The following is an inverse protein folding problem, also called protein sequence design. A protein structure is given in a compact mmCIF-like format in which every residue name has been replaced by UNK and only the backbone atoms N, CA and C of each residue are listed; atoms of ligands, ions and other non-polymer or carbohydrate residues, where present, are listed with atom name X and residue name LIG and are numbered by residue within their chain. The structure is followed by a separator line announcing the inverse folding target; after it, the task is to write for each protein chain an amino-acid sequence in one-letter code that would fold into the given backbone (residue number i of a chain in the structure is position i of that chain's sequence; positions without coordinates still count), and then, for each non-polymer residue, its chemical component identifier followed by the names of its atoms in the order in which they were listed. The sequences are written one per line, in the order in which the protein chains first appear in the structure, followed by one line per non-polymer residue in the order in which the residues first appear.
data_IF_116994723637
#
_entry.id   IF_116994723637
#
_cell.length_a   1.000
_cell.length_b   1.000
_cell.length_c   1.000
_cell.angle_alpha   90.00
_cell.angle_beta   90.00
_cell.angle_gamma   90.00
#
_symmetry.space_group_name_H-M   'P 1'
#
loop_
_entity.id
_entity.type
_entity.pdbx_description
1 polymer ?
#
# COMPACT_ATOMS: atom_id res chain seq x y z
N UNK A 1 -28.25 25.97 2.16
CA UNK A 1 -27.20 25.75 1.80
C UNK A 1 -27.12 24.28 0.97
N UNK A 2 -26.44 24.25 -0.60
CA UNK A 2 -26.20 23.81 -1.20
C UNK A 2 -24.19 23.22 -0.86
N UNK A 3 -24.53 21.96 -0.33
CA UNK A 3 -23.20 21.28 -0.19
C UNK A 3 -23.14 20.16 -0.62
N UNK A 4 -24.57 19.56 -1.20
CA UNK A 4 -24.72 18.02 -1.52
C UNK A 4 -24.33 18.02 -3.33
N UNK A 5 -23.92 18.92 -3.84
CA UNK A 5 -23.22 18.45 -4.99
C UNK A 5 -21.93 18.66 -5.51
N UNK A 6 -20.82 19.26 -4.91
CA UNK A 6 -19.46 19.31 -5.27
C UNK A 6 -18.71 18.30 -4.05
N UNK A 7 -19.36 17.65 -2.83
CA UNK A 7 -19.00 16.57 -2.11
C UNK A 7 -18.99 15.21 -3.22
N UNK A 8 -19.79 15.19 -3.32
CA UNK A 8 -20.75 13.73 -4.31
C UNK A 8 -20.04 13.85 -5.75
N UNK A 9 -19.92 14.89 -6.79
CA UNK A 9 -18.84 15.17 -7.61
C UNK A 9 -17.46 15.18 -7.44
N UNK A 10 -16.85 15.54 -6.38
CA UNK A 10 -15.22 15.26 -5.86
C UNK A 10 -15.04 13.69 -5.76
N UNK A 11 -16.33 12.95 -4.73
CA UNK A 11 -15.73 11.57 -4.41
C UNK A 11 -15.90 10.65 -5.77
N UNK A 12 -17.02 11.29 -6.71
CA UNK A 12 -17.15 10.03 -8.07
C UNK A 12 -15.25 10.62 -8.82
N UNK A 13 -15.32 11.93 -9.22
CA UNK A 13 -13.64 12.44 -9.73
C UNK A 13 -12.80 11.31 -9.45
N UNK A 14 -12.50 10.95 -7.72
CA UNK A 14 -11.42 10.54 -7.19
C UNK A 14 -11.74 8.77 -7.51
N UNK A 15 -12.92 8.19 -7.17
CA UNK A 15 -13.00 6.43 -7.81
C UNK A 15 -12.94 6.47 -8.84
N UNK A 16 -13.08 7.87 -9.73
CA UNK A 16 -13.06 7.16 -11.20
C UNK A 16 -11.33 7.29 -11.31
N UNK A 17 -10.45 8.06 -10.78
CA UNK A 17 -9.01 8.45 -10.91
C UNK A 17 -8.40 7.21 -10.46
N UNK A 18 -8.92 6.47 -8.96
CA UNK A 18 -8.25 5.39 -8.15
C UNK A 18 -9.25 4.68 -7.75
N UNK A 19 -9.79 3.73 -8.94
CA UNK A 19 -10.54 2.57 -8.75
C UNK A 19 -10.67 1.25 -8.15
N UNK A 20 -9.44 1.30 -7.64
CA UNK A 20 -9.28 0.10 -6.26
C UNK A 20 -9.06 0.95 -4.98
N UNK A 21 -9.05 2.30 -4.60
CA UNK A 21 -9.41 3.07 -2.96
C UNK A 21 -11.03 2.95 -2.85
N UNK A 22 -11.85 2.73 -3.40
CA UNK A 22 -12.91 2.54 -3.47
C UNK A 22 -13.04 1.16 -2.61
N UNK A 23 -12.40 0.44 -3.08
CA UNK A 23 -12.59 -1.35 -3.10
C UNK A 23 -12.28 -1.53 -1.48
N UNK A 24 -10.76 -0.64 -1.18
CA UNK A 24 -10.36 -0.82 0.06
C UNK A 24 -11.25 0.20 1.15
N UNK A 25 -11.17 1.05 0.93
CA UNK A 25 -11.71 2.45 2.08
C UNK A 25 -13.08 1.97 2.59
N UNK A 26 -13.76 0.72 1.25
CA UNK A 26 -15.21 0.68 2.20
C UNK A 26 -15.62 -0.41 2.15
N UNK A 27 -14.38 -1.13 2.45
CA UNK A 27 -14.38 -2.52 2.74
C UNK A 27 -14.68 -2.58 3.98
N UNK A 28 -15.80 -3.71 4.10
CA UNK A 28 -16.53 -4.36 4.90
C UNK A 28 -16.21 -5.49 5.89
N UNK A 29 -15.42 -6.23 5.34
CA UNK A 29 -14.75 -7.18 5.70
C UNK A 29 -12.88 -6.86 5.74
N UNK A 30 -11.69 -7.62 6.69
CA UNK A 30 -10.30 -7.77 6.80
C UNK A 30 -10.30 -8.38 5.28
N UNK A 31 -10.70 -9.59 4.77
CA UNK A 31 -10.59 -10.08 3.30
C UNK A 31 -11.03 -8.78 1.80
N UNK A 32 -11.95 -8.20 2.33
CA UNK A 32 -12.47 -7.23 1.17
C UNK A 32 -11.00 -6.76 1.26
N UNK A 33 -10.62 -5.98 2.33
CA UNK A 33 -9.85 -5.12 2.59
C UNK A 33 -8.51 -5.87 1.84
N UNK A 34 -8.01 -6.45 2.34
CA UNK A 34 -6.93 -7.22 1.65
C UNK A 34 -7.07 -7.23 0.28
N UNK A 35 -8.24 -7.49 -0.44
CA UNK A 35 -8.16 -7.67 -1.67
C UNK A 35 -8.06 -6.51 -2.49
N UNK A 36 -8.60 -5.15 -1.80
CA UNK A 36 -8.42 -3.83 -2.43
C UNK A 36 -6.89 -3.64 -2.13
N UNK A 37 -6.21 -3.75 -0.93
CA UNK A 37 -4.73 -3.84 -0.98
C UNK A 37 -4.07 -4.53 -1.69
N UNK A 38 -4.33 -5.59 -2.24
CA UNK A 38 -3.49 -6.34 -3.19
C UNK A 38 -3.33 -5.57 -4.34
N UNK A 39 -4.71 -5.68 -4.80
CA UNK A 39 -4.91 -4.74 -6.55
C UNK A 39 -3.82 -3.63 -6.18
N UNK A 40 -3.66 -2.25 -4.75
CA UNK A 40 -2.93 -1.33 -5.06
C UNK A 40 -1.33 -1.81 -5.23
N UNK A 41 -0.67 -2.65 -3.98
CA UNK A 41 0.40 -3.34 -4.47
C UNK A 41 0.43 -3.93 -6.09
N UNK A 42 0.15 -4.93 -6.66
CA UNK A 42 -0.03 -5.25 -8.28
C UNK A 42 0.14 -3.64 -8.83
N UNK A 43 -0.91 -2.97 -8.50
CA UNK A 43 -0.16 -1.94 -9.80
C UNK A 43 0.87 -1.34 -9.63
N UNK A 44 1.52 -1.09 -7.97
CA UNK A 44 2.66 -0.63 -7.38
C UNK A 44 3.89 -1.11 -8.20
N UNK A 45 4.12 -2.86 -8.06
CA UNK A 45 4.70 -3.83 -8.63
C UNK A 45 4.79 -3.31 -10.10
N UNK A 46 3.97 -3.61 -10.96
CA UNK A 46 3.90 -2.86 -12.35
C UNK A 46 4.53 -1.76 -12.31
N UNK A 47 4.59 -0.92 -11.84
CA UNK A 47 5.05 0.41 -11.82
C UNK A 47 6.55 0.26 -11.85
N UNK A 48 7.12 -0.60 -10.41
CA UNK A 48 8.56 -0.67 -10.38
C UNK A 48 8.90 -1.92 -11.51
N UNK A 49 8.62 -2.47 -12.32
CA UNK A 49 9.05 -3.64 -13.01
C UNK A 49 9.01 -2.96 -13.97
N UNK A 50 7.87 -2.15 -15.04
CA UNK A 50 7.88 -1.13 -16.00
C UNK A 50 9.21 -0.48 -16.19
N UNK A 51 9.60 -0.24 -14.92
CA UNK A 51 10.99 0.96 -14.79
C UNK A 51 11.79 0.36 -14.26
N UNK A 52 12.25 -1.02 -13.86
CA UNK A 52 13.35 -1.48 -13.27
C UNK A 52 14.79 -1.49 -13.95
N UNK A 53 15.20 -1.46 -15.32
CA UNK A 53 16.08 -0.92 -15.92
C UNK A 53 17.09 0.53 -14.97
N UNK A 54 15.46 1.33 -14.71
CA UNK A 54 15.74 2.32 -13.81
C UNK A 54 16.01 2.05 -12.35
N UNK A 55 16.27 1.56 -11.99
CA UNK A 55 15.92 0.93 -10.72
C UNK A 55 17.02 -0.28 -10.31
N UNK A 56 17.58 -0.54 -11.58
CA UNK A 56 19.05 -1.66 -10.59
C UNK A 56 19.89 -1.69 -10.03
N UNK A 57 19.93 -0.11 -9.79
CA UNK A 57 20.84 -0.25 -8.54
C UNK A 57 20.51 0.34 -7.23
N UNK A 58 19.15 0.60 -7.67
CA UNK A 58 18.56 1.05 -5.95
C UNK A 58 18.54 -0.20 -5.43
N UNK A 59 19.05 0.48 -3.87
CA UNK A 59 18.26 -0.86 -2.40
C UNK A 59 17.20 -1.24 -2.12
N UNK A 60 17.22 -2.12 -1.60
CA UNK A 60 15.80 -2.57 -0.81
C UNK A 60 14.60 -1.37 0.04
N UNK A 61 15.72 -0.99 0.63
CA UNK A 61 15.19 0.65 1.34
C UNK A 61 14.50 1.87 -0.06
N UNK A 62 15.83 1.71 -0.94
CA UNK A 62 14.50 3.09 -2.17
C UNK A 62 13.67 2.95 -2.87
N UNK A 63 13.62 0.94 -3.09
CA UNK A 63 12.64 0.50 -3.34
C UNK A 63 11.55 0.76 -3.13
N UNK A 64 11.30 0.28 -1.28
CA UNK A 64 10.37 0.38 -0.19
C UNK A 64 10.12 2.20 -0.48
N UNK A 65 11.12 2.79 -0.42
CA UNK A 65 10.30 4.33 -0.32
C UNK A 65 9.48 5.11 -1.84
N UNK A 66 9.65 4.49 -2.44
CA UNK A 66 9.04 4.50 -3.69
C UNK A 66 7.78 3.81 -3.74
N UNK A 67 7.60 2.53 -3.16
CA UNK A 67 6.22 1.86 -2.43
C UNK A 67 5.34 2.83 -2.05
N UNK A 68 5.66 2.92 -0.75
CA UNK A 68 5.38 4.08 0.38
C UNK A 68 5.00 5.29 -0.60
N UNK A 69 5.71 6.12 -1.34
CA UNK A 69 5.19 7.30 -1.42
C UNK A 69 4.28 6.92 -2.77
N UNK A 70 4.28 5.65 -3.23
CA UNK A 70 2.81 5.47 -4.31
C UNK A 70 1.20 4.89 -3.67
N UNK A 71 1.41 4.32 -2.66
CA UNK A 71 0.62 4.10 -1.79
C UNK A 71 0.06 5.04 -0.49
N UNK A 72 0.42 5.94 -0.40
CA UNK A 72 0.30 7.00 0.26
C UNK A 72 -1.15 7.71 -0.38
N UNK A 73 -2.04 7.38 -0.14
CA UNK A 73 -3.54 8.38 -1.37
C UNK A 73 -4.46 8.69 -0.27
N UNK A 74 -5.17 9.17 -0.14
CA UNK A 74 -6.17 9.75 0.22
C UNK A 74 -6.96 8.67 1.56
N UNK A 75 -6.65 8.62 2.86
CA UNK A 75 -7.43 7.89 3.64
C UNK A 75 -6.61 6.32 4.20
N UNK A 76 -5.59 6.54 3.19
CA UNK A 76 -4.75 5.28 3.68
C UNK A 76 -2.98 6.08 3.96
N UNK A 77 -2.51 5.90 4.95
CA UNK A 77 -1.66 5.99 5.07
C UNK A 77 -0.38 4.91 5.17
N UNK A 78 0.99 5.40 4.93
CA UNK A 78 2.09 4.36 4.67
C UNK A 78 3.18 5.11 5.23
N UNK A 79 3.96 4.31 5.83
CA UNK A 79 4.89 4.68 6.39
C UNK A 79 6.45 3.66 6.31
N UNK A 80 7.57 3.95 6.34
CA UNK A 80 8.83 2.93 6.02
C UNK A 80 9.40 3.00 7.69
N UNK A 81 10.10 1.73 7.79
CA UNK A 81 10.87 1.76 8.61
C UNK A 81 10.13 1.72 10.51
N UNK A 82 8.76 1.28 10.26
CA UNK A 82 8.24 1.63 11.44
C UNK A 82 8.81 0.40 12.70
N UNK A 83 9.58 0.98 13.88
CA UNK A 83 9.70 0.42 15.04
C UNK A 83 8.02 -0.39 15.80
N UNK A 84 7.85 -1.51 15.29
CA UNK A 84 6.63 -2.43 16.34
C UNK A 84 7.21 -3.61 16.79
N UNK A 85 7.64 -3.85 17.94
CA UNK A 85 7.65 -5.05 18.39
C UNK A 85 9.07 -5.75 17.32
N UNK A 86 10.26 -5.35 16.44
CA UNK A 86 10.65 -5.74 15.69
C UNK A 86 10.76 -4.59 14.39
N UNK A 87 12.17 -4.93 13.22
CA UNK A 87 12.35 -3.96 11.99
C UNK A 87 11.38 -4.68 11.47
N UNK A 88 9.73 -3.58 10.82
CA UNK A 88 9.06 -3.91 9.72
C UNK A 88 9.40 -2.51 8.55
N UNK A 89 9.43 -2.92 7.23
CA UNK A 89 10.02 -1.94 6.00
C UNK A 89 8.72 -0.91 5.67
N UNK A 90 7.74 -1.98 6.12
CA UNK A 90 6.53 -0.94 5.59
C UNK A 90 5.52 -0.85 6.79
N UNK A 91 4.35 0.19 7.15
CA UNK A 91 3.50 0.29 7.99
C UNK A 91 2.08 1.05 6.91
N UNK A 92 0.68 0.16 6.73
CA UNK A 92 0.14 0.68 6.69
C UNK A 92 -1.34 0.34 7.34
N UNK A 93 -1.44 2.14 7.40
CA UNK A 93 -2.79 2.51 8.03
C UNK A 93 -4.05 2.65 7.16
N UNK A 94 -5.46 2.56 7.36
CA UNK A 94 -6.48 3.14 6.96
C UNK A 94 -7.36 4.10 8.02
N UNK A 95 -7.64 4.93 7.29
CA UNK A 95 -8.23 6.07 8.91
C UNK A 95 -9.53 5.27 8.96
N UNK A 96 -10.49 4.67 8.32
CA UNK A 96 -11.77 4.58 8.03
C UNK A 96 -12.36 3.67 7.44
N UNK A 97 -12.38 2.36 7.93
CA UNK A 97 -12.36 1.72 9.38
C UNK A 97 -11.10 1.85 9.76
N UNK A 98 -10.49 1.56 10.88
CA UNK A 98 -9.33 1.70 11.28
C UNK A 98 -8.64 0.27 10.81
N UNK A 99 -7.82 0.16 10.14
CA UNK A 99 -7.70 -1.01 9.74
C UNK A 99 -5.83 -0.97 9.52
N UNK A 100 -4.57 -1.84 10.43
CA UNK A 100 -3.82 -1.85 10.05
C UNK A 100 -3.15 -3.21 9.40
N UNK A 101 -1.95 -2.86 8.18
CA UNK A 101 -1.15 -4.24 7.95
C UNK A 101 0.40 -3.58 8.41
N UNK A 102 0.95 -4.32 8.36
CA UNK A 102 2.47 -4.78 8.56
C UNK A 102 3.08 -5.70 7.11
N UNK A 103 4.39 -5.08 6.65
CA UNK A 103 4.82 -5.16 5.44
C UNK A 103 6.34 -5.41 5.33
N UNK A 104 6.73 -6.44 4.70
CA UNK A 104 8.20 -6.85 4.78
C UNK A 104 8.72 -6.74 3.12
N UNK A 105 9.78 -5.71 2.89
CA UNK A 105 10.00 -5.72 1.36
C UNK A 105 11.11 -6.64 1.64
N UNK A 106 11.10 -7.37 -0.19
CA UNK A 106 12.65 -7.81 -0.30
C UNK A 106 12.44 -7.85 -1.74
N UNK A 107 14.08 -7.62 -2.39
CA UNK A 107 14.55 -7.31 -3.38
C UNK A 107 15.11 -9.24 -3.68
N UNK A 108 15.94 -9.67 -3.01
CA UNK A 108 17.01 -10.75 -2.75
C UNK A 108 16.76 -11.63 -2.28
N UNK A 109 17.19 -12.91 -2.52
CA UNK A 109 17.25 -14.23 -1.99
C UNK A 109 16.15 -15.48 -2.19
N UNK A 110 15.16 -14.64 -2.81
CA UNK A 110 14.16 -15.79 -3.57
C UNK A 110 13.19 -16.20 -2.60
N UNK A 111 12.08 -17.34 -2.73
CA UNK A 111 10.98 -17.67 -1.76
C UNK A 111 11.49 -18.01 -0.46
N UNK A 112 12.28 -18.71 -0.05
CA UNK A 112 12.63 -19.37 1.33
C UNK A 112 13.16 -18.02 2.02
N UNK A 113 13.77 -17.29 1.70
CA UNK A 113 13.79 -16.12 2.46
C UNK A 113 12.50 -15.16 2.44
N UNK A 114 11.79 -15.01 1.74
CA UNK A 114 10.50 -14.19 2.05
C UNK A 114 9.80 -14.57 2.83
N UNK A 115 9.65 -15.96 3.01
CA UNK A 115 9.14 -16.73 4.08
C UNK A 115 9.48 -16.46 5.53
N UNK A 116 10.82 -16.50 5.59
CA UNK A 116 11.60 -16.01 6.96
C UNK A 116 11.21 -14.36 7.43
N UNK A 117 11.03 -13.55 6.40
CA UNK A 117 10.76 -12.35 6.77
C UNK A 117 9.26 -11.75 7.30
N UNK A 118 8.45 -12.87 6.94
CA UNK A 118 6.78 -13.12 7.14
C UNK A 118 6.79 -13.52 8.64
N UNK A 119 7.66 -14.13 9.52
CA UNK A 119 7.88 -14.85 11.01
C UNK A 119 8.30 -13.78 11.60
N UNK A 120 9.10 -12.30 11.35
CA UNK A 120 9.31 -11.33 11.81
C UNK A 120 8.10 -9.77 11.81
N UNK A 121 7.17 -10.59 11.46
CA UNK A 121 5.89 -9.45 11.16
C UNK A 121 5.07 -10.15 12.47
N UNK A 122 5.16 -11.37 13.10
CA UNK A 122 4.53 -12.40 14.90
C UNK A 122 5.11 -11.90 15.64
#
# INVERSE_FOLDING_TARGET
MQLDNSLATWAQLLMAKHPLLPKLLCAQTDQEFDDGLQGLLESTVDYLERNAGLLQKQSEDQITCTVVAYLNLPGLRVTQQTHTNGHVDITIEAELPLRRRLGEAKIYHGPEYHVKGIDQLF
#
